data_IF_310801353544
#
_entry.id   IF_310801353544
#
_cell.length_a   1.000
_cell.length_b   1.000
_cell.length_c   1.000
_cell.angle_alpha   90.00
_cell.angle_beta   90.00
_cell.angle_gamma   90.00
#
_symmetry.space_group_name_H-M   'P 1'
#
loop_
_entity.id
_entity.type
_entity.pdbx_description
1 polymer ?
#
# COMPACT_ATOMS: atom_id res chain seq x y z
N UNK A 1 -0.78 1.30 13.62
CA UNK A 1 -0.91 1.95 12.66
C UNK A 1 0.17 2.61 11.93
N UNK A 2 0.20 2.47 10.77
CA UNK A 2 0.90 3.67 9.70
C UNK A 2 0.28 3.91 8.94
N UNK A 3 0.22 5.29 8.47
CA UNK A 3 0.22 6.22 7.36
C UNK A 3 1.16 7.14 6.51
N UNK A 4 1.05 6.71 5.36
CA UNK A 4 2.05 7.41 4.32
C UNK A 4 1.41 8.30 3.56
N UNK A 5 2.05 9.19 2.52
CA UNK A 5 1.69 9.83 1.90
C UNK A 5 2.10 9.55 0.65
N UNK A 6 1.85 8.95 -0.44
CA UNK A 6 2.25 8.68 -1.87
C UNK A 6 2.37 10.08 -2.65
N UNK A 7 3.71 10.30 -3.35
CA UNK A 7 3.74 11.50 -3.84
C UNK A 7 4.72 11.18 -5.10
N UNK A 8 4.26 11.70 -6.08
CA UNK A 8 4.71 11.28 -7.86
C UNK A 8 5.99 12.38 -8.03
N UNK A 9 7.05 12.72 -8.20
CA UNK A 9 7.96 13.96 -8.55
C UNK A 9 7.31 14.52 -7.40
N UNK A 10 7.32 14.45 -6.42
CA UNK A 10 6.79 15.72 -5.29
C UNK A 10 5.39 16.22 -5.56
N UNK A 11 4.96 15.29 -5.71
CA UNK A 11 3.21 15.57 -5.91
C UNK A 11 2.52 14.74 -5.33
N UNK A 12 1.73 14.98 -4.37
CA UNK A 12 0.71 14.19 -3.25
C UNK A 12 -0.02 13.72 -4.68
N UNK A 13 -0.12 12.33 -4.73
CA UNK A 13 -1.20 11.46 -5.56
C UNK A 13 -2.27 10.58 -4.35
N UNK A 14 -1.94 10.80 -3.32
CA UNK A 14 -2.53 9.52 -2.64
C UNK A 14 -1.87 9.11 -1.01
N UNK A 15 -2.53 8.44 -0.46
CA UNK A 15 -2.20 7.89 1.05
C UNK A 15 -2.15 6.63 1.00
N UNK A 16 -1.54 5.86 1.68
CA UNK A 16 -1.34 4.37 2.10
C UNK A 16 -1.67 4.34 3.44
N UNK A 17 -2.25 3.35 4.07
CA UNK A 17 -2.38 2.97 5.37
C UNK A 17 -2.17 1.72 5.59
N UNK A 18 -1.88 1.05 6.35
CA UNK A 18 -1.55 -0.27 7.02
C UNK A 18 -1.11 -0.29 8.42
N UNK A 19 -2.08 -1.57 8.56
CA UNK A 19 -2.49 -1.71 9.99
C UNK A 19 -2.53 -3.65 9.80
N UNK A 20 -1.75 -3.44 10.99
CA UNK A 20 -1.20 -4.77 11.75
C UNK A 20 -3.07 -5.72 12.18
N UNK A 21 -3.18 -6.90 11.84
CA UNK A 21 -4.09 -7.43 12.51
C UNK A 21 -4.06 -8.65 13.28
N UNK A 22 -4.33 -9.39 13.94
CA UNK A 22 -4.37 -10.07 15.63
C UNK A 22 -3.75 -11.83 15.13
N UNK A 23 -4.33 -11.74 13.52
CA UNK A 23 -4.08 -12.90 13.05
C UNK A 23 -2.28 -13.32 12.13
N UNK A 24 -1.87 -14.62 12.86
CA UNK A 24 0.08 -15.12 12.59
C UNK A 24 -0.01 -16.01 12.39
N UNK A 25 1.14 -16.29 11.37
CA UNK A 25 1.31 -18.26 10.81
C UNK A 25 1.85 -18.94 11.54
N UNK A 26 2.33 -20.15 11.00
CA UNK A 26 2.88 -20.79 12.05
C UNK A 26 4.79 -20.52 11.96
N UNK A 27 5.22 -20.10 10.98
CA UNK A 27 6.37 -18.74 10.43
C UNK A 27 6.85 -17.91 11.60
N UNK A 28 5.36 -17.15 12.03
CA UNK A 28 5.57 -15.99 12.79
C UNK A 28 5.10 -14.43 12.03
N UNK A 29 5.00 -14.43 10.92
CA UNK A 29 4.36 -13.81 9.79
C UNK A 29 2.91 -13.24 10.71
N UNK A 30 2.85 -11.69 10.72
CA UNK A 30 1.77 -11.11 10.80
C UNK A 30 0.99 -10.95 9.54
N UNK A 31 -0.61 -10.55 9.41
CA UNK A 31 -1.82 -10.42 8.73
C UNK A 31 -1.41 -8.88 8.63
N UNK A 32 -1.00 -7.81 7.79
CA UNK A 32 -1.48 -6.80 7.22
C UNK A 32 -2.76 -6.10 6.49
N UNK A 33 -3.70 -5.28 7.42
CA UNK A 33 -4.57 -4.46 5.71
C UNK A 33 -3.80 -3.56 6.06
N UNK A 34 -3.85 -3.44 3.78
CA UNK A 34 -3.59 -1.67 3.57
C UNK A 34 -4.55 -1.56 2.78
N UNK A 35 -4.81 -0.19 2.91
CA UNK A 35 -5.80 0.42 1.92
C UNK A 35 -4.74 1.45 1.40
N UNK A 36 -4.97 1.97 0.08
CA UNK A 36 -4.61 3.00 -0.94
C UNK A 36 -5.61 3.70 -1.19
N UNK A 37 -5.45 5.67 -0.88
CA UNK A 37 -6.90 5.99 -1.57
C UNK A 37 -6.26 7.19 -1.87
N UNK A 38 -6.79 7.52 -3.06
CA UNK A 38 -6.32 8.19 -4.45
C UNK A 38 -6.50 9.83 -3.81
N UNK A 39 -5.91 10.66 -4.26
CA UNK A 39 -5.88 12.58 -3.90
C UNK A 39 -6.94 12.86 -3.83
N UNK A 40 -7.80 12.15 -4.49
CA UNK A 40 -9.61 13.00 -4.11
C UNK A 40 -10.45 12.06 -3.60
N UNK A 41 -9.65 11.28 -2.88
CA UNK A 41 -10.67 10.55 -2.13
C UNK A 41 -11.12 9.26 -2.10
N UNK A 42 -11.17 8.79 -3.58
CA UNK A 42 -11.39 7.47 -3.81
C UNK A 42 -10.91 6.27 -3.24
N UNK A 43 -11.01 5.00 -3.13
CA UNK A 43 -10.34 3.99 -2.39
C UNK A 43 -9.90 3.48 -4.06
N UNK A 44 -8.48 3.91 -4.20
CA UNK A 44 -7.65 3.11 -5.32
C UNK A 44 -7.96 1.51 -5.12
N UNK A 45 -7.26 0.73 -4.39
CA UNK A 45 -6.65 -0.30 -3.91
C UNK A 45 -6.94 -0.87 -2.01
N UNK A 46 -7.01 -2.04 -1.37
CA UNK A 46 -6.76 -2.41 -0.24
C UNK A 46 -7.10 -4.13 -0.48
N UNK A 47 -6.46 -4.17 0.51
CA UNK A 47 -5.78 -5.79 0.70
C UNK A 47 -5.27 -6.35 1.42
N UNK A 48 -4.81 -7.92 2.20
CA UNK A 48 -4.44 -8.46 3.23
C UNK A 48 -2.29 -8.75 2.71
N UNK A 49 -1.89 -8.72 3.22
CA UNK A 49 -0.29 -9.19 3.28
C UNK A 49 -0.10 -9.70 4.44
N UNK A 50 0.98 -10.88 4.37
CA UNK A 50 1.75 -11.36 5.09
C UNK A 50 2.92 -10.95 5.56
N UNK A 51 3.93 -10.31 6.68
CA UNK A 51 4.98 -9.69 6.62
C UNK A 51 5.65 -10.10 8.60
N UNK A 52 6.93 -10.26 8.40
CA UNK A 52 7.73 -10.46 9.41
C UNK A 52 7.82 -9.63 10.28
N UNK A 53 7.56 -8.96 11.13
CA UNK A 53 8.07 -8.31 11.96
C UNK A 53 9.47 -7.69 11.73
N UNK A 54 10.61 -8.44 11.82
CA UNK A 54 11.56 -8.58 11.83
C UNK A 54 12.49 -7.55 10.71
N UNK A 55 11.18 -8.32 9.33
CA UNK A 55 12.02 -7.41 8.27
C UNK A 55 11.86 -5.86 8.09
N UNK A 56 11.29 -5.38 9.07
CA UNK A 56 10.96 -3.82 9.71
C UNK A 56 9.94 -3.23 9.02
N UNK A 57 9.33 -1.94 8.77
CA UNK A 57 8.29 -1.48 8.33
C UNK A 57 8.39 -0.67 6.84
N UNK A 58 9.76 -0.74 6.90
CA UNK A 58 10.16 -0.59 5.22
C UNK A 58 9.82 -1.85 4.13
N UNK A 59 10.43 -2.55 4.73
CA UNK A 59 9.82 -4.04 4.05
C UNK A 59 8.12 -4.06 3.95
N UNK A 60 7.88 -4.27 4.59
CA UNK A 60 6.48 -3.98 4.54
C UNK A 60 6.23 -2.72 3.68
N UNK A 61 6.06 -1.48 3.50
CA UNK A 61 5.86 -0.03 2.64
C UNK A 61 6.14 -0.64 1.11
N UNK A 62 7.38 -1.35 1.07
CA UNK A 62 7.68 -1.85 -0.22
C UNK A 62 6.85 -2.58 -0.60
N UNK A 63 6.66 -3.97 0.11
CA UNK A 63 5.94 -4.91 -0.46
C UNK A 63 4.70 -4.71 -0.73
N UNK A 64 3.81 -3.78 0.12
CA UNK A 64 2.19 -3.36 -0.27
C UNK A 64 2.31 -2.61 -1.46
N UNK A 65 3.57 -1.91 -2.04
CA UNK A 65 3.64 -1.05 -3.07
C UNK A 65 3.80 -1.88 -4.17
N UNK A 66 4.41 -2.85 -4.04
CA UNK A 66 4.63 -3.80 -5.09
C UNK A 66 3.26 -4.87 -5.72
N UNK A 67 2.78 -5.50 -4.81
CA UNK A 67 1.31 -6.11 -5.00
C UNK A 67 0.31 -4.72 -5.43
N UNK A 68 0.61 -3.42 -5.02
CA UNK A 68 -0.70 -2.79 -4.56
C UNK A 68 -1.07 -2.26 -6.27
N UNK A 69 0.35 -2.65 -7.04
CA UNK A 69 0.39 -1.82 -9.04
C UNK A 69 -0.06 -0.39 -9.18
N UNK A 70 0.95 0.53 -8.13
CA UNK A 70 0.27 1.98 -8.24
C UNK A 70 0.36 2.16 -9.53
N UNK A 71 0.67 1.43 -10.59
CA UNK A 71 0.66 1.93 -12.17
C UNK A 71 -0.92 1.68 -12.55
N UNK A 72 -1.39 1.54 -11.91
CA UNK A 72 -3.06 1.35 -12.23
C UNK A 72 -4.11 2.31 -11.53
N UNK A 73 -3.06 2.84 -10.34
CA UNK A 73 -3.68 4.03 -9.66
C UNK A 73 -3.62 5.33 -9.87
N UNK A 74 -2.52 5.41 -10.79
CA UNK A 74 -2.21 6.69 -11.12
C UNK A 74 -1.60 6.45 -12.87
N UNK A 75 -2.82 6.37 -13.67
CA UNK A 75 -2.57 6.48 -14.92
C UNK A 75 -1.61 7.21 -15.40
N UNK A 76 -0.13 7.52 -15.72
CA UNK A 76 0.54 8.67 -15.97
C UNK A 76 -0.30 9.07 -17.24
N UNK A 77 0.16 10.91 -17.61
CA UNK A 77 -0.81 11.46 -18.84
C UNK A 77 -0.82 10.93 -19.98
N UNK A 78 0.17 9.71 -20.17
CA UNK A 78 -0.07 8.81 -21.62
C UNK A 78 -1.17 7.63 -21.15
N UNK A 79 -1.22 6.88 -20.37
CA UNK A 79 -2.32 6.18 -20.25
C UNK A 79 -3.81 6.80 -20.36
N UNK A 80 -4.49 7.43 -21.41
CA UNK A 80 -5.52 7.76 -21.78
C UNK A 80 -6.16 6.53 -21.38
N UNK A 81 -7.64 6.33 -20.67
CA UNK A 81 -8.84 5.57 -20.30
C UNK A 81 -9.42 5.10 -22.13
N UNK A 82 -9.05 4.05 -22.30
CA UNK A 82 -9.51 3.29 -23.67
C UNK A 82 -11.36 2.62 -22.96
#
# INVERSE_FOLDING_TARGET
MLTCELSVNGRPVGKMTVRRMDQMDEEGNFVYFYSVQTSDGSLGRSGLVWHDLRDGIWALVQRVIEISHPENWFPGPDKKEG
#
